data_IF_877827254418
#
_entry.id   IF_877827254418
#
_cell.length_a   1.000
_cell.length_b   1.000
_cell.length_c   1.000
_cell.angle_alpha   90.00
_cell.angle_beta   90.00
_cell.angle_gamma   90.00
#
_symmetry.space_group_name_H-M   'P 1'
#
loop_
_entity.id
_entity.type
_entity.pdbx_description
1 polymer ?
#
# COMPACT_ATOMS: atom_id res chain seq x y z
N UNK A 1 23.87 7.25 33.58
CA UNK A 1 25.42 6.85 33.69
C UNK A 1 25.77 6.21 32.12
N UNK A 2 27.00 5.80 32.07
CA UNK A 2 27.28 5.72 30.88
C UNK A 2 26.72 4.45 30.42
N UNK A 3 26.14 3.55 31.49
CA UNK A 3 25.46 2.50 31.31
C UNK A 3 23.70 2.95 30.71
N UNK A 4 23.07 3.65 30.93
CA UNK A 4 22.18 4.32 30.14
C UNK A 4 22.28 5.02 29.00
N UNK A 5 23.33 5.67 28.64
CA UNK A 5 23.12 6.42 27.23
C UNK A 5 23.44 4.83 26.63
N UNK A 6 24.62 3.67 26.68
CA UNK A 6 24.72 2.42 25.58
C UNK A 6 23.28 1.82 25.63
N UNK A 7 22.76 2.26 26.79
CA UNK A 7 21.10 0.97 26.81
C UNK A 7 20.23 1.75 25.97
N UNK A 8 19.95 3.17 26.26
CA UNK A 8 19.33 4.28 25.11
C UNK A 8 19.70 3.89 23.56
N UNK A 9 21.11 4.33 23.32
CA UNK A 9 21.61 3.65 21.96
C UNK A 9 21.33 2.39 21.62
N UNK A 10 21.17 1.37 22.35
CA UNK A 10 20.60 -0.22 21.80
C UNK A 10 19.28 -0.13 21.48
N UNK A 11 18.28 0.83 22.69
CA UNK A 11 16.90 0.87 22.01
C UNK A 11 16.61 1.53 20.54
N UNK A 12 17.33 2.40 20.66
CA UNK A 12 16.97 3.63 19.30
C UNK A 12 17.92 2.39 18.12
N UNK A 13 18.55 1.81 18.19
CA UNK A 13 18.87 1.45 16.99
C UNK A 13 18.13 0.01 16.93
N UNK A 14 17.40 -0.49 17.87
CA UNK A 14 16.25 -1.45 17.38
C UNK A 14 15.14 -0.61 17.07
N UNK A 15 14.72 -0.09 17.42
CA UNK A 15 13.47 0.71 16.54
C UNK A 15 13.56 1.44 15.89
N UNK A 16 14.55 1.67 14.82
CA UNK A 16 15.09 1.94 14.10
C UNK A 16 15.25 0.89 13.10
N UNK A 17 15.84 -0.22 13.27
CA UNK A 17 16.06 -1.09 12.50
C UNK A 17 14.63 -2.01 12.27
N UNK A 18 13.73 -2.45 13.21
CA UNK A 18 12.10 -2.10 13.28
C UNK A 18 11.58 -1.42 12.13
N UNK A 19 11.70 -0.38 12.43
CA UNK A 19 11.19 0.32 11.17
C UNK A 19 11.19 0.71 9.92
N UNK A 20 12.89 0.58 9.84
CA UNK A 20 12.74 0.29 8.57
C UNK A 20 12.73 -1.37 7.83
N UNK A 21 12.72 -2.17 8.68
CA UNK A 21 11.98 -3.73 8.14
C UNK A 21 10.57 -3.53 7.84
N UNK A 22 9.72 -2.90 8.55
CA UNK A 22 8.61 -2.31 8.47
C UNK A 22 8.07 -1.69 7.19
N UNK A 23 8.75 -1.01 7.00
CA UNK A 23 9.02 -0.02 5.28
C UNK A 23 9.29 -0.81 4.51
N UNK A 24 10.24 -1.89 4.47
CA UNK A 24 10.95 -2.62 3.17
C UNK A 24 9.52 -3.82 3.00
N UNK A 25 8.87 -4.37 3.91
CA UNK A 25 7.97 -5.04 3.88
C UNK A 25 6.65 -4.61 3.00
N UNK A 26 6.49 -3.52 3.96
CA UNK A 26 5.11 -3.16 3.22
C UNK A 26 5.37 -1.81 1.74
N UNK A 27 6.51 -2.32 1.46
CA UNK A 27 6.57 -1.23 0.62
C UNK A 27 7.46 -1.95 -0.94
N UNK A 28 7.79 -3.37 -0.34
CA UNK A 28 8.25 -4.19 -1.52
C UNK A 28 7.11 -5.40 -2.00
N UNK A 29 6.24 -4.80 -2.44
CA UNK A 29 4.88 -4.92 -3.49
C UNK A 29 4.89 -4.58 -4.88
N UNK A 30 4.05 -5.07 -5.32
CA UNK A 30 3.72 -4.45 -6.68
C UNK A 30 3.03 -3.30 -6.44
N UNK A 31 2.98 -2.05 -7.21
CA UNK A 31 2.13 -0.50 -7.00
C UNK A 31 0.95 -0.73 -8.07
N UNK A 32 0.79 -1.76 -8.12
CA UNK A 32 -0.05 -1.55 -9.81
C UNK A 32 -1.30 -1.06 -9.46
N UNK A 33 -1.88 -0.77 -8.35
CA UNK A 33 -3.51 -0.27 -8.14
C UNK A 33 -3.16 1.09 -7.40
N UNK A 34 -2.09 1.42 -7.26
CA UNK A 34 -1.98 3.21 -6.64
C UNK A 34 -2.33 3.86 -7.40
N UNK A 35 -2.72 5.06 -6.75
CA UNK A 35 -3.26 6.68 -7.63
C UNK A 35 -1.74 7.22 -7.84
N UNK A 36 -1.10 7.17 -9.28
CA UNK A 36 -0.15 7.86 -9.50
C UNK A 36 -0.39 9.40 -9.56
N UNK A 37 1.10 10.10 -8.88
CA UNK A 37 0.98 11.35 -8.55
C UNK A 37 2.17 11.83 -9.89
N UNK A 38 1.56 12.28 -10.85
CA UNK A 38 2.60 13.60 -11.60
C UNK A 38 3.32 14.34 -10.83
N UNK A 39 4.32 14.00 -10.70
CA UNK A 39 5.80 14.84 -10.14
C UNK A 39 5.85 16.34 -10.78
N UNK A 40 5.43 16.30 -12.14
CA UNK A 40 5.69 17.80 -12.54
C UNK A 40 4.62 18.57 -12.28
N UNK A 41 3.61 18.10 -12.03
CA UNK A 41 2.33 18.73 -11.76
C UNK A 41 1.95 18.85 -10.41
N UNK A 42 2.68 17.91 -9.51
CA UNK A 42 1.99 17.32 -8.26
C UNK A 42 0.44 17.00 -8.58
N UNK A 43 0.11 16.32 -9.46
CA UNK A 43 -1.59 15.68 -9.31
C UNK A 43 -1.50 14.71 -8.97
N UNK A 44 -2.79 14.21 -8.91
CA UNK A 44 -2.85 12.70 -8.93
C UNK A 44 -3.77 12.58 -10.07
N UNK A 45 -3.49 11.70 -10.87
CA UNK A 45 -4.58 11.22 -11.84
C UNK A 45 -5.66 10.14 -11.36
N UNK A 46 -6.54 11.09 -10.85
CA UNK A 46 -8.00 10.60 -10.92
C UNK A 46 -8.95 10.34 -11.69
N UNK A 47 -10.37 9.16 -11.43
CA UNK A 47 -11.47 9.04 -12.86
C UNK A 47 -11.78 9.92 -13.07
N UNK A 48 -12.36 11.10 -12.64
CA UNK A 48 -12.76 12.35 -13.14
C UNK A 48 -11.89 13.46 -13.92
N UNK A 49 -10.89 13.99 -12.93
CA UNK A 49 -9.82 14.88 -13.37
C UNK A 49 -8.60 14.51 -13.21
N UNK A 50 -7.29 15.06 -13.40
CA UNK A 50 -5.98 15.50 -12.61
C UNK A 50 -6.45 16.15 -11.17
N UNK A 51 -5.95 15.97 -10.05
CA UNK A 51 -6.91 17.15 -8.63
C UNK A 51 -4.62 17.10 -8.54
N UNK A 52 -4.95 18.76 -8.11
CA UNK A 52 -3.63 19.12 -7.41
C UNK A 52 -3.51 17.98 -5.93
N UNK A 53 -2.30 17.26 -5.46
CA UNK A 53 -2.31 17.33 -4.23
C UNK A 53 -2.52 17.74 -3.10
N UNK A 54 -1.98 18.80 -2.71
CA UNK A 54 -2.84 19.62 -1.80
C UNK A 54 -4.37 20.39 -1.92
N UNK A 55 -5.24 20.21 -2.12
CA UNK A 55 -6.38 20.19 -2.81
C UNK A 55 -7.39 18.97 -2.51
N UNK A 56 -6.29 17.64 -2.11
CA UNK A 56 -6.67 15.81 -2.17
C UNK A 56 -7.16 16.04 -0.51
N UNK A 57 -7.62 15.57 0.13
CA UNK A 57 -7.94 15.40 1.58
C UNK A 57 -7.54 13.86 2.02
N UNK A 58 -6.69 13.17 2.64
CA UNK A 58 -6.45 12.02 2.62
C UNK A 58 -7.61 11.11 2.62
N UNK A 59 -9.04 11.35 3.45
CA UNK A 59 -10.18 10.41 2.93
C UNK A 59 -10.22 10.45 1.67
N UNK A 60 -10.05 11.44 0.93
CA UNK A 60 -10.55 11.19 -0.62
C UNK A 60 -9.64 10.24 -1.58
N UNK A 61 -7.98 10.10 -1.01
CA UNK A 61 -7.09 9.42 -1.81
C UNK A 61 -7.72 7.97 -1.30
N UNK A 62 -8.08 7.88 0.15
CA UNK A 62 -8.30 6.37 0.60
C UNK A 62 -9.22 5.83 -0.50
N UNK A 63 -10.44 6.75 -0.80
CA UNK A 63 -11.50 6.41 -1.46
C UNK A 63 -12.06 5.94 -2.91
N UNK A 64 -10.39 6.81 -2.90
CA UNK A 64 -10.35 6.16 -4.82
C UNK A 64 -9.34 4.71 -4.53
N UNK A 65 -8.51 4.44 -3.60
CA UNK A 65 -8.27 3.38 -3.55
C UNK A 65 -8.99 2.56 -3.62
N UNK A 66 -9.83 2.49 -2.50
CA UNK A 66 -10.99 1.31 -1.99
C UNK A 66 -12.14 1.42 -3.41
N UNK A 67 -11.94 2.21 -4.39
CA UNK A 67 -13.00 2.48 -5.21
C UNK A 67 -12.33 1.75 -6.19
N UNK A 68 -11.12 2.15 -6.67
CA UNK A 68 -9.76 1.47 -8.22
C UNK A 68 -10.49 -0.11 -8.11
N UNK A 69 -10.36 -0.83 -6.90
CA UNK A 69 -10.24 -2.08 -6.43
C UNK A 69 -11.73 -2.79 -6.94
N UNK A 70 -12.69 -1.76 -6.39
CA UNK A 70 -14.13 -2.46 -6.39
C UNK A 70 -14.28 -2.31 -8.11
N UNK A 71 -13.76 -1.44 -8.84
CA UNK A 71 -14.27 -1.55 -10.30
C UNK A 71 -13.29 -3.08 -11.36
N UNK A 72 -11.92 -3.10 -10.55
CA UNK A 72 -11.44 -4.43 -11.35
C UNK A 72 -11.58 -5.71 -10.91
N UNK A 73 -12.06 -5.93 -9.63
CA UNK A 73 -12.89 -7.10 -9.34
C UNK A 73 -14.45 -7.25 -10.45
N UNK A 74 -14.93 -6.21 -10.53
CA UNK A 74 -16.13 -6.51 -11.06
C UNK A 74 -16.25 -6.46 -12.99
N UNK A 75 -15.34 -5.65 -13.32
CA UNK A 75 -15.13 -6.19 -14.41
C UNK A 75 -14.26 -7.19 -15.10
N UNK A 76 -14.18 -8.05 -14.11
CA UNK A 76 -13.75 -9.16 -13.98
C UNK A 76 -14.45 -10.53 -13.96
N UNK A 77 -15.55 -9.90 -12.81
CA UNK A 77 -16.48 -10.44 -12.28
C UNK A 77 -17.73 -11.28 -13.36
N UNK A 78 -17.57 -10.06 -14.69
CA UNK A 78 -18.51 -10.10 -15.63
C UNK A 78 -18.33 -10.34 -16.93
N UNK A 79 -17.19 -11.26 -16.75
CA UNK A 79 -16.50 -12.27 -17.76
C UNK A 79 -16.37 -13.34 -17.80
N UNK A 80 -16.59 -14.76 -17.14
CA UNK A 80 -16.62 -15.65 -17.34
C UNK A 80 -16.56 -16.37 -15.58
N UNK A 81 -17.56 -16.96 -15.52
CA UNK A 81 -17.57 -18.03 -14.80
C UNK A 81 -15.83 -19.07 -14.69
N UNK A 82 -15.10 -18.95 -13.77
CA UNK A 82 -14.26 -20.00 -13.51
C UNK A 82 -14.06 -20.51 -12.29
N UNK A 83 -14.76 -21.38 -11.81
CA UNK A 83 -14.98 -22.29 -10.05
C UNK A 83 -13.26 -22.89 -10.14
N UNK A 84 -12.28 -21.97 -9.62
CA UNK A 84 -11.12 -23.19 -8.72
C UNK A 84 -11.31 -23.62 -7.56
N UNK A 85 -11.96 -24.88 -7.68
CA UNK A 85 -11.89 -25.79 -6.62
C UNK A 85 -11.10 -26.07 -6.01
N UNK A 86 -10.14 -25.10 -4.68
CA UNK A 86 -9.18 -25.41 -3.67
C UNK A 86 -9.34 -26.95 -2.65
N UNK A 87 -9.26 -28.12 -3.75
CA UNK A 87 -9.12 -29.09 -2.97
C UNK A 87 -7.93 -29.12 -2.44
N UNK A 88 -7.83 -29.33 -0.78
CA UNK A 88 -6.78 -29.21 -0.54
C UNK A 88 -5.74 -30.26 -0.54
N UNK A 89 -4.75 -30.57 -0.07
CA UNK A 89 -3.86 -31.16 -0.23
C UNK A 89 -2.82 -31.10 1.31
N UNK A 90 -3.57 -32.38 1.94
CA UNK A 90 -2.38 -32.91 2.89
C UNK A 90 -1.45 -33.89 2.30
N UNK A 91 -0.53 -33.68 3.42
CA UNK A 91 0.79 -34.30 3.33
C UNK A 91 2.03 -33.87 2.41
N UNK A 92 3.03 -34.01 2.70
CA UNK A 92 3.99 -34.53 4.35
C UNK A 92 5.08 -33.16 4.42
#
# INVERSE_FOLDING_TARGET
>A
SAVDVYEGLRCSNACFVASVSCILEEYNRPFEDNILLRLDTLTYDTPDRPKRREQVSRKDVQKWKKKTFRVFYTSEAAAGEVWIHSEGSQGW
#
